data_IF_965567703921
#
_entry.id   IF_965567703921
#
_cell.length_a   1.000
_cell.length_b   1.000
_cell.length_c   1.000
_cell.angle_alpha   90.00
_cell.angle_beta   90.00
_cell.angle_gamma   90.00
#
_symmetry.space_group_name_H-M   'P 1'
#
loop_
_entity.id
_entity.type
_entity.pdbx_description
1 polymer ?
#
# COMPACT_ATOMS: atom_id res chain seq x y z
N UNK A 1 5.20 -19.40 15.83
CA UNK A 1 4.36 -19.61 16.15
C UNK A 1 3.90 -20.09 14.61
N UNK A 2 2.90 -21.21 14.29
CA UNK A 2 2.16 -21.49 12.94
C UNK A 2 1.02 -20.41 12.91
N UNK A 3 1.10 -19.41 11.73
CA UNK A 3 0.14 -18.54 11.20
C UNK A 3 -0.79 -19.26 10.16
N UNK A 4 -2.13 -19.37 10.67
CA UNK A 4 -3.08 -19.41 9.85
C UNK A 4 -2.94 -18.63 8.25
N UNK A 5 -2.86 -17.56 8.53
CA UNK A 5 -2.97 -16.27 7.72
C UNK A 5 -1.70 -15.35 7.69
N UNK A 6 -1.49 -14.73 6.32
CA UNK A 6 -0.45 -13.67 6.33
C UNK A 6 -0.74 -12.80 6.02
N UNK A 7 -0.58 -11.20 6.58
CA UNK A 7 -1.04 -9.97 6.47
C UNK A 7 0.69 -9.42 5.92
N UNK A 8 0.66 -8.81 4.75
CA UNK A 8 2.03 -8.09 4.55
C UNK A 8 0.95 -6.34 4.19
N UNK A 9 1.95 -5.43 4.91
CA UNK A 9 1.34 -4.29 4.26
C UNK A 9 3.08 -3.47 3.68
N UNK A 10 2.88 -3.27 2.52
CA UNK A 10 4.27 -2.47 1.81
C UNK A 10 3.87 -0.92 1.40
N UNK A 11 5.05 -0.13 1.98
CA UNK A 11 5.73 1.06 1.61
C UNK A 11 6.57 1.00 1.04
N UNK A 12 6.50 1.39 -0.13
CA UNK A 12 7.94 1.10 -0.93
C UNK A 12 7.86 2.78 -1.50
N UNK A 13 9.10 3.57 -1.94
CA UNK A 13 9.53 4.11 -2.84
C UNK A 13 10.63 4.21 -3.73
N UNK A 14 10.42 4.83 -4.87
CA UNK A 14 11.88 5.25 -5.32
C UNK A 14 12.02 6.90 -6.01
N UNK A 15 12.79 7.03 -6.74
CA UNK A 15 12.97 8.48 -7.19
C UNK A 15 11.70 8.40 -8.32
N UNK A 16 10.66 7.50 -8.72
CA UNK A 16 10.22 8.08 -10.24
C UNK A 16 8.75 7.17 -9.14
N UNK A 17 8.89 6.14 -8.63
CA UNK A 17 7.88 5.34 -8.55
C UNK A 17 7.48 5.49 -6.88
N UNK A 18 6.14 4.72 -6.30
CA UNK A 18 5.71 5.11 -5.22
C UNK A 18 4.73 3.53 -5.27
N UNK A 19 4.44 2.69 -3.98
CA UNK A 19 3.72 1.63 -3.95
C UNK A 19 3.50 1.28 -1.98
N UNK A 20 2.01 1.71 -2.40
CA UNK A 20 1.28 1.36 -0.97
C UNK A 20 0.46 0.36 -1.02
N UNK A 21 0.44 -0.82 -0.38
CA UNK A 21 -0.74 -1.95 -0.85
C UNK A 21 -0.71 -2.28 0.43
N UNK A 22 -1.86 -3.23 0.84
CA UNK A 22 -2.35 -4.22 1.74
C UNK A 22 -2.28 -5.71 1.12
N UNK A 23 -2.32 -6.74 1.67
CA UNK A 23 -1.98 -8.06 0.79
C UNK A 23 -1.97 -9.08 2.58
N UNK A 24 -2.76 -10.06 1.30
CA UNK A 24 -3.40 -11.19 2.46
C UNK A 24 -3.68 -12.47 1.91
N UNK A 25 -2.68 -13.63 2.66
CA UNK A 25 -2.73 -15.04 1.80
C UNK A 25 -2.14 -15.06 0.53
N UNK A 26 -0.66 -13.99 0.14
CA UNK A 26 -0.40 -13.52 -1.45
C UNK A 26 -1.70 -13.25 -2.25
N UNK A 27 -3.16 -12.54 -1.78
CA UNK A 27 -3.73 -11.72 -2.25
C UNK A 27 -3.65 -10.32 -2.37
N UNK A 28 -3.24 -9.84 -3.23
CA UNK A 28 -3.63 -8.16 -2.58
C UNK A 28 -4.97 -7.57 -2.62
N UNK A 29 -5.05 -7.38 -1.10
CA UNK A 29 -6.43 -6.84 -1.07
C UNK A 29 -6.81 -5.67 -1.36
N UNK A 30 -5.87 -4.60 -1.77
CA UNK A 30 -5.82 -3.43 -1.94
C UNK A 30 -4.94 -2.28 -2.23
N UNK A 31 -4.30 -1.19 -2.99
CA UNK A 31 -3.67 -0.74 -2.99
C UNK A 31 -4.13 0.83 -3.51
N UNK A 32 -2.54 1.74 -3.05
CA UNK A 32 -3.19 3.33 -3.75
C UNK A 32 -2.30 3.29 -5.14
N UNK A 33 -3.98 3.44 -6.00
CA UNK A 33 -3.13 3.78 -7.62
C UNK A 33 -2.77 5.34 -7.22
N UNK A 34 -1.73 6.08 -7.26
CA UNK A 34 -1.05 7.41 -7.14
C UNK A 34 -1.09 7.87 -8.91
N UNK A 35 -1.70 7.11 -9.74
CA UNK A 35 -1.52 7.86 -10.93
C UNK A 35 -3.16 8.20 -11.37
N UNK A 36 -4.05 7.31 -10.84
CA UNK A 36 -5.39 7.96 -10.77
C UNK A 36 -6.11 8.02 -9.43
N UNK A 37 -4.85 8.47 -8.83
CA UNK A 37 -5.32 9.02 -7.20
C UNK A 37 -6.55 8.67 -6.52
N UNK A 38 -6.66 7.00 -6.40
CA UNK A 38 -7.67 6.21 -6.00
C UNK A 38 -7.63 5.21 -5.43
N UNK A 39 -8.32 4.55 -3.90
CA UNK A 39 -8.05 3.19 -3.56
C UNK A 39 -8.54 1.97 -4.60
N UNK A 40 -7.92 1.32 -5.17
CA UNK A 40 -7.97 0.27 -5.90
C UNK A 40 -8.25 -0.94 -4.80
N UNK A 41 -9.21 -1.98 -5.16
CA UNK A 41 -9.74 -3.19 -4.69
C UNK A 41 -9.22 -4.45 -5.69
N UNK A 42 -8.20 -5.12 -6.02
CA UNK A 42 -7.78 -5.78 -7.27
C UNK A 42 -8.80 -7.35 -7.11
N UNK A 43 -9.27 -7.42 -5.88
CA UNK A 43 -10.04 -8.75 -6.07
C UNK A 43 -11.14 -8.74 -7.03
N UNK A 44 -11.37 -9.81 -7.49
CA UNK A 44 -12.49 -9.88 -8.27
C UNK A 44 -14.11 -9.69 -7.54
N UNK A 45 -14.55 -9.38 -8.79
CA UNK A 45 -16.39 -8.43 -8.12
C UNK A 45 -17.27 -9.82 -7.47
N UNK A 46 -16.60 -11.20 -7.52
CA UNK A 46 -17.48 -11.59 -6.94
C UNK A 46 -17.10 -11.57 -5.07
N UNK A 47 -16.29 -11.77 -5.07
CA UNK A 47 -15.09 -11.38 -3.21
C UNK A 47 -16.26 -9.76 -3.00
N UNK A 48 -17.22 -10.06 -1.31
CA UNK A 48 -17.33 -8.88 -0.88
C UNK A 48 -16.18 -8.23 -0.53
N UNK A 49 -15.24 -7.16 -1.05
CA UNK A 49 -14.34 -6.12 -0.09
C UNK A 49 -13.83 -6.19 0.85
N UNK A 50 -13.14 -6.10 1.14
CA UNK A 50 -12.20 -5.73 2.93
C UNK A 50 -12.64 -4.06 2.14
N UNK A 51 -12.97 -3.27 3.18
CA UNK A 51 -13.03 -2.04 2.92
C UNK A 51 -12.22 -1.19 4.21
N UNK A 52 -10.77 -0.88 3.35
CA UNK A 52 -9.92 0.52 4.63
C UNK A 52 -10.54 1.50 4.76
N UNK A 53 -11.88 2.07 4.73
CA UNK A 53 -12.70 3.38 5.08
C UNK A 53 -12.40 4.36 4.36
N UNK A 54 -12.72 5.60 4.50
CA UNK A 54 -12.21 6.76 3.95
C UNK A 54 -11.06 7.42 5.01
N UNK A 55 -10.49 7.88 3.65
CA UNK A 55 -9.34 8.42 3.83
C UNK A 55 -8.04 8.00 3.53
N UNK A 56 -8.32 6.17 3.52
CA UNK A 56 -7.05 5.20 3.22
C UNK A 56 -6.10 5.88 2.16
N UNK A 57 -6.63 6.29 0.67
CA UNK A 57 -5.54 6.75 -0.36
C UNK A 57 -4.72 8.46 0.24
N UNK A 58 -5.90 9.08 1.38
CA UNK A 58 -4.62 10.22 1.89
C UNK A 58 -3.48 9.90 2.67
N UNK A 59 -4.01 8.74 3.66
CA UNK A 59 -3.01 8.26 4.40
C UNK A 59 -1.33 7.54 3.64
N UNK A 60 -2.18 6.82 2.43
CA UNK A 60 -1.08 6.16 1.75
C UNK A 60 -0.26 7.19 1.08
N UNK A 61 -0.93 8.72 0.79
CA UNK A 61 0.02 9.85 0.37
C UNK A 61 0.68 10.20 1.10
N UNK A 62 0.73 10.26 1.80
CA UNK A 62 0.88 10.56 3.25
C UNK A 62 2.74 9.79 3.68
N UNK A 63 2.46 8.54 3.76
CA UNK A 63 3.12 6.99 3.89
C UNK A 63 4.05 7.04 2.75
N UNK A 64 3.86 7.57 1.58
CA UNK A 64 4.85 7.83 0.21
C UNK A 64 4.97 9.28 0.19
N UNK A 65 4.83 10.16 0.99
CA UNK A 65 5.96 11.07 1.34
C UNK A 65 7.28 11.20 2.29
N UNK A 66 6.84 10.30 2.91
CA UNK A 66 7.80 9.72 4.33
C UNK A 66 8.18 8.75 4.12
N UNK A 67 8.25 8.05 3.13
CA UNK A 67 9.22 7.21 2.19
C UNK A 67 10.27 7.86 1.40
N UNK A 68 9.94 8.70 1.00
CA UNK A 68 10.68 9.45 0.13
C UNK A 68 11.58 10.06 0.88
N UNK A 69 11.60 11.54 2.06
CA UNK A 69 12.45 11.78 2.94
C UNK A 69 12.73 10.56 3.60
N UNK A 70 12.64 9.59 4.01
CA UNK A 70 13.26 8.27 4.76
C UNK A 70 14.74 7.34 3.49
N UNK A 71 14.36 7.46 2.44
CA UNK A 71 15.21 7.45 1.31
C UNK A 71 16.46 8.32 0.70
N UNK A 72 15.79 9.77 0.91
CA UNK A 72 16.39 10.97 1.04
C UNK A 72 18.08 10.91 2.09
N UNK A 73 17.43 10.68 3.65
CA UNK A 73 17.78 10.55 4.47
C UNK A 73 19.38 9.46 4.14
N UNK A 74 18.68 8.13 3.64
CA UNK A 74 19.55 7.31 3.73
C UNK A 74 20.58 7.14 2.60
N UNK A 75 20.30 7.98 1.84
CA UNK A 75 21.36 8.42 0.97
C UNK A 75 22.18 9.11 1.09
N UNK A 76 22.44 9.97 2.48
CA UNK A 76 23.22 11.02 2.73
C UNK A 76 24.38 10.21 3.45
N UNK A 77 24.22 8.46 3.65
CA UNK A 77 25.18 7.80 4.76
C UNK A 77 26.65 7.92 3.94
#
# INVERSE_FOLDING_TARGET
ADSLHTDIHIVGCSDFNGEVMFGLDREELWYADFEKQMDVYPQPPFIDPISFGDGAYETAVSNLYTCRQLLQISRQG
#
